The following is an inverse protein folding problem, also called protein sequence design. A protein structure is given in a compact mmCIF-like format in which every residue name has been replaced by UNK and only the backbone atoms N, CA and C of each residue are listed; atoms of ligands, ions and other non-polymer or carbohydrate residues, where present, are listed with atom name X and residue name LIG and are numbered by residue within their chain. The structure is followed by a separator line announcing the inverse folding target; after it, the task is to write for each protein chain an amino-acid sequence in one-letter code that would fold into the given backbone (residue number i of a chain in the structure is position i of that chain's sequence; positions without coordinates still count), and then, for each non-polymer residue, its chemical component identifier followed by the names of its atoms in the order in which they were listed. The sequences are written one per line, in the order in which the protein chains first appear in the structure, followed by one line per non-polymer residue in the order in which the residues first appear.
data_IF_163197109584
#
_entry.id   IF_163197109584
#
_cell.length_a   1.000
_cell.length_b   1.000
_cell.length_c   1.000
_cell.angle_alpha   90.00
_cell.angle_beta   90.00
_cell.angle_gamma   90.00
#
_symmetry.space_group_name_H-M   'P 1'
#
loop_
_entity.id
_entity.type
_entity.pdbx_description
1 polymer ?
#
# COMPACT_ATOMS: atom_id res chain seq x y z
N UNK A 1 -18.78 12.29 -37.66
CA UNK A 1 -19.42 12.07 -36.18
C UNK A 1 -19.95 13.49 -35.80
N UNK A 2 -20.94 13.95 -35.18
CA UNK A 2 -21.17 15.01 -34.37
C UNK A 2 -20.85 14.74 -32.80
N UNK A 3 -19.64 15.70 -32.08
CA UNK A 3 -19.43 15.60 -31.28
C UNK A 3 -20.53 15.18 -30.23
N UNK A 4 -20.68 14.23 -29.17
CA UNK A 4 -21.51 13.57 -28.80
C UNK A 4 -21.65 14.36 -27.34
N UNK A 5 -22.94 15.56 -26.64
CA UNK A 5 -23.34 16.21 -26.04
C UNK A 5 -22.41 16.02 -24.38
N UNK A 6 -21.99 16.61 -23.78
CA UNK A 6 -21.34 16.70 -22.36
C UNK A 6 -22.03 16.26 -21.71
N UNK A 7 -22.06 14.51 -21.08
CA UNK A 7 -22.96 14.12 -19.84
C UNK A 7 -22.83 14.82 -19.14
N UNK A 8 -23.67 15.05 -18.16
CA UNK A 8 -23.90 15.91 -17.20
C UNK A 8 -22.58 15.84 -16.09
N UNK A 9 -21.89 16.83 -16.00
CA UNK A 9 -21.07 17.28 -15.29
C UNK A 9 -21.23 16.82 -13.49
N UNK A 10 -20.55 16.06 -13.19
CA UNK A 10 -21.23 15.78 -11.38
C UNK A 10 -20.83 17.13 -11.05
N UNK A 11 -21.04 17.56 -9.82
CA UNK A 11 -20.73 19.21 -8.96
C UNK A 11 -20.16 18.39 -7.79
N UNK A 12 -19.33 18.86 -6.93
CA UNK A 12 -18.86 18.39 -5.93
C UNK A 12 -17.81 19.21 -4.97
N UNK A 13 -18.10 19.17 -3.75
CA UNK A 13 -16.91 20.23 -2.98
C UNK A 13 -15.33 19.92 -3.06
N UNK A 14 -15.42 18.60 -2.84
CA UNK A 14 -14.06 18.07 -2.82
C UNK A 14 -14.11 16.71 -3.55
N UNK A 15 -13.03 16.25 -4.37
CA UNK A 15 -12.86 14.91 -5.18
C UNK A 15 -11.52 14.67 -4.75
N UNK A 16 -11.30 12.96 -4.55
CA UNK A 16 -10.31 12.49 -4.49
C UNK A 16 -9.69 11.42 -5.26
N UNK A 17 -8.57 11.52 -5.61
CA UNK A 17 -8.69 10.82 -6.99
C UNK A 17 -7.69 9.67 -6.17
N UNK A 18 -7.70 8.25 -6.63
CA UNK A 18 -7.15 7.12 -5.70
C UNK A 18 -8.26 6.54 -4.75
N UNK A 19 -8.53 5.63 -4.05
CA UNK A 19 -9.15 4.72 -2.99
C UNK A 19 -8.01 4.16 -2.22
N UNK A 20 -6.75 4.38 -2.11
CA UNK A 20 -5.65 3.90 -1.20
C UNK A 20 -6.11 4.35 -0.03
N UNK A 21 -5.22 3.87 1.28
CA UNK A 21 -5.31 4.36 3.07
C UNK A 21 -5.48 5.69 2.82
N UNK A 22 -4.38 5.86 2.48
CA UNK A 22 -4.25 7.81 2.63
C UNK A 22 -5.56 8.41 2.15
N UNK A 23 -6.37 8.50 1.34
CA UNK A 23 -7.74 8.57 0.23
C UNK A 23 -9.01 8.36 1.37
N UNK A 24 -9.13 6.86 2.13
CA UNK A 24 -9.82 6.72 3.30
C UNK A 24 -9.37 7.89 4.61
N UNK A 25 -8.30 7.72 4.83
CA UNK A 25 -7.78 8.77 6.39
C UNK A 25 -8.59 10.03 5.70
N UNK A 26 -7.91 10.70 4.43
CA UNK A 26 -8.23 12.21 4.14
C UNK A 26 -9.98 12.19 4.14
N UNK A 27 -10.34 11.22 3.77
CA UNK A 27 -11.67 11.46 3.87
C UNK A 27 -12.56 11.00 5.08
N UNK A 28 -11.98 10.17 6.37
CA UNK A 28 -12.17 10.38 7.57
C UNK A 28 -11.83 11.94 8.03
N UNK A 29 -11.03 12.74 7.96
CA UNK A 29 -10.52 14.03 8.17
C UNK A 29 -11.54 14.87 7.78
N UNK A 30 -12.18 14.64 6.33
CA UNK A 30 -13.21 15.42 5.92
C UNK A 30 -14.61 15.29 6.21
N UNK A 31 -14.83 14.40 6.48
CA UNK A 31 -15.80 14.18 6.64
C UNK A 31 -16.14 13.06 8.18
N UNK A 32 -15.89 12.81 8.53
CA UNK A 32 -15.67 12.14 10.06
C UNK A 32 -15.20 13.33 11.26
N UNK A 33 -15.89 12.70 12.21
CA UNK A 33 -15.59 13.76 13.30
C UNK A 33 -17.13 14.33 14.01
N UNK A 34 -16.45 14.74 15.53
CA UNK A 34 -17.66 15.07 16.35
C UNK A 34 -19.06 16.06 15.56
N UNK A 35 -19.21 15.84 14.89
CA UNK A 35 -20.45 16.88 13.82
C UNK A 35 -19.65 18.31 13.54
N UNK A 36 -18.25 18.38 13.30
CA UNK A 36 -17.67 19.33 12.62
C UNK A 36 -17.03 18.99 11.48
N UNK A 37 -17.55 18.40 10.22
CA UNK A 37 -17.02 18.36 9.18
C UNK A 37 -16.46 19.05 8.84
N UNK A 38 -15.48 19.52 8.67
CA UNK A 38 -14.70 20.59 7.64
C UNK A 38 -15.08 21.13 6.40
N UNK A 39 -15.61 20.36 5.44
CA UNK A 39 -16.26 20.46 3.92
C UNK A 39 -17.92 20.61 4.14
N UNK A 40 -18.39 21.51 4.24
CA UNK A 40 -19.48 21.76 3.18
C UNK A 40 -20.02 20.98 1.96
N UNK A 41 -20.50 20.01 2.18
CA UNK A 41 -21.15 19.45 0.83
C UNK A 41 -20.49 18.37 0.35
N UNK A 42 -20.63 17.97 -1.16
CA UNK A 42 -20.60 16.34 -1.53
C UNK A 42 -18.88 16.36 -1.56
N UNK A 43 -18.46 15.02 -1.01
CA UNK A 43 -17.05 14.41 -1.50
C UNK A 43 -17.39 12.98 -2.60
N UNK A 44 -16.18 13.17 -3.84
CA UNK A 44 -16.25 12.18 -4.71
C UNK A 44 -14.81 11.72 -4.68
N UNK A 45 -14.99 10.23 -4.83
CA UNK A 45 -14.22 9.22 -4.75
C UNK A 45 -13.43 8.57 -5.95
N UNK A 46 -12.78 9.00 -6.75
CA UNK A 46 -12.22 8.44 -8.41
C UNK A 46 -11.17 7.56 -8.02
N UNK A 47 -12.19 5.90 -8.39
CA UNK A 47 -11.18 4.95 -8.29
C UNK A 47 -11.89 3.70 -9.11
N UNK A 48 -10.65 2.99 -9.86
CA UNK A 48 -11.09 1.54 -10.44
C UNK A 48 -11.65 0.28 -9.86
N UNK A 49 -11.24 0.49 -8.26
CA UNK A 49 -11.52 -0.34 -7.17
C UNK A 49 -12.91 -0.07 -7.25
N UNK A 50 -13.89 -1.09 -6.41
CA UNK A 50 -14.81 -1.32 -5.82
C UNK A 50 -15.61 -0.64 -4.82
N UNK A 51 -14.64 -0.37 -3.93
CA UNK A 51 -14.47 0.13 -2.23
C UNK A 51 -12.75 0.64 -2.76
N UNK A 52 -12.74 1.40 -0.70
CA UNK A 52 -11.46 1.95 -0.27
C UNK A 52 -10.82 0.36 -0.44
N UNK A 53 -8.92 0.67 -0.65
CA UNK A 53 -8.52 -0.41 -0.11
C UNK A 53 -8.36 -1.60 -1.38
N UNK A 54 -9.43 -1.72 -2.23
CA UNK A 54 -9.85 -3.05 -3.06
C UNK A 54 -8.26 -3.23 -4.03
N UNK A 55 -7.96 -2.49 -4.33
CA UNK A 55 -6.28 -2.99 -4.92
C UNK A 55 -5.34 -3.26 -3.66
N UNK A 56 -5.14 -2.53 -2.63
CA UNK A 56 -4.42 -2.83 -1.62
C UNK A 56 -4.71 -4.10 -0.75
N UNK A 57 -5.50 -4.77 -0.90
CA UNK A 57 -6.63 -6.06 -0.48
C UNK A 57 -5.94 -7.00 -1.49
N UNK A 58 -6.36 -6.78 -2.52
CA UNK A 58 -5.83 -7.21 -3.83
C UNK A 58 -4.08 -7.71 -3.50
N UNK A 59 -3.29 -6.82 -3.50
CA UNK A 59 -1.99 -7.50 -3.61
C UNK A 59 -1.48 -8.11 -1.62
N UNK A 60 -2.22 -8.00 -0.73
CA UNK A 60 -2.15 -8.62 0.87
C UNK A 60 -2.73 -10.13 0.62
N UNK A 61 -3.82 -10.36 -0.55
CA UNK A 61 -4.28 -11.71 -1.15
C UNK A 61 -3.12 -12.21 -1.59
N UNK A 62 -2.75 -11.40 -3.01
CA UNK A 62 -1.82 -11.78 -4.20
C UNK A 62 -0.50 -12.66 -3.41
N UNK A 63 -0.17 -11.55 -2.11
CA UNK A 63 0.88 -12.55 -1.37
C UNK A 63 0.90 -13.29 -0.20
N UNK A 64 -0.79 -13.58 0.26
CA UNK A 64 -0.86 -14.00 0.88
C UNK A 64 -0.85 -13.92 2.68
N UNK A 65 -0.27 -12.18 2.70
CA UNK A 65 -0.12 -11.30 3.45
C UNK A 65 -1.21 -11.76 5.01
N UNK A 66 -1.52 -12.23 5.76
CA UNK A 66 -2.19 -12.50 6.83
C UNK A 66 -2.44 -11.27 7.88
N UNK A 67 -1.65 -10.78 8.15
CA UNK A 67 -1.06 -10.00 9.73
C UNK A 67 -0.21 -8.45 8.74
N UNK A 68 -1.08 -7.63 9.54
CA UNK A 68 -0.18 -6.21 9.16
C UNK A 68 0.78 -6.26 10.15
N UNK A 69 1.98 -5.38 9.34
CA UNK A 69 3.34 -5.20 10.46
C UNK A 69 3.15 -3.76 11.12
N UNK A 70 2.30 -2.74 11.07
CA UNK A 70 1.46 -1.38 11.82
C UNK A 70 0.71 -2.25 12.85
N UNK A 71 1.25 -1.44 13.54
CA UNK A 71 -0.19 -1.36 15.17
C UNK A 71 -1.07 -0.84 14.91
N UNK A 72 -2.28 -1.34 15.76
CA UNK A 72 -3.47 -1.29 15.17
C UNK A 72 -3.90 0.37 15.40
N UNK A 73 -3.15 1.23 16.19
CA UNK A 73 -3.18 2.81 16.34
C UNK A 73 -3.01 2.90 14.65
N UNK A 74 -1.79 2.87 14.15
CA UNK A 74 -1.68 3.23 12.58
C UNK A 74 -2.92 2.59 11.72
N UNK A 75 -4.24 3.27 11.90
CA UNK A 75 -5.35 3.16 11.24
C UNK A 75 -5.54 3.93 10.31
N UNK A 76 -6.79 4.49 9.37
CA UNK A 76 -7.49 5.44 9.05
C UNK A 76 -8.39 6.41 9.54
N UNK A 77 -8.86 6.07 11.00
CA UNK A 77 -9.59 6.94 11.23
C UNK A 77 -8.75 8.00 12.11
N UNK A 78 -9.40 9.21 11.40
CA UNK A 78 -8.16 10.74 11.75
C UNK A 78 -7.77 11.20 13.01
N UNK A 79 -9.07 10.97 13.72
CA UNK A 79 -9.28 11.75 15.25
C UNK A 79 -9.72 10.79 16.23
N UNK A 80 -9.32 9.51 15.97
CA UNK A 80 -9.70 8.15 17.08
C UNK A 80 -9.07 7.49 17.01
N UNK A 81 -7.82 7.49 17.54
CA UNK A 81 -6.59 6.48 17.83
C UNK A 81 -7.02 4.80 18.59
N UNK A 82 -8.06 4.73 18.71
CA UNK A 82 -8.42 3.78 19.47
C UNK A 82 -9.77 2.93 18.52
N UNK A 83 -9.92 3.63 17.39
CA UNK A 83 -11.20 3.02 16.75
C UNK A 83 -10.94 1.84 16.23
N UNK A 84 -9.73 1.33 15.68
CA UNK A 84 -9.66 0.05 15.20
C UNK A 84 -9.61 -1.24 16.73
N UNK A 85 -9.13 -0.76 17.77
CA UNK A 85 -9.45 -1.92 19.13
C UNK A 85 -10.80 -1.75 19.51
N UNK A 86 -11.50 -0.75 19.45
CA UNK A 86 -13.06 -0.76 19.82
C UNK A 86 -13.74 -1.21 18.82
N UNK A 87 -13.41 -1.94 17.46
CA UNK A 87 -14.13 -2.28 16.58
C UNK A 87 -13.87 -3.72 16.93
N UNK A 88 -12.56 -4.23 16.95
CA UNK A 88 -11.86 -5.58 17.62
C UNK A 88 -13.13 -6.11 18.74
N UNK A 89 -13.02 -4.98 19.61
CA UNK A 89 -13.77 -5.44 21.54
C UNK A 89 -15.37 -5.46 20.29
N UNK A 90 -16.14 -4.85 20.17
CA UNK A 90 -17.29 -4.68 19.56
C UNK A 90 -17.82 -5.74 18.64
N UNK A 91 -16.89 -6.40 17.86
CA UNK A 91 -17.01 -7.42 16.79
C UNK A 91 -16.45 -8.78 17.76
N UNK A 92 -16.18 -8.73 19.16
CA UNK A 92 -15.75 -10.07 19.62
C UNK A 92 -14.29 -10.62 19.35
N UNK A 93 -13.87 -9.79 17.89
CA UNK A 93 -12.22 -10.08 17.46
C UNK A 93 -11.05 -9.71 17.88
N UNK A 94 -10.82 -9.24 19.45
CA UNK A 94 -9.66 -8.48 20.35
C UNK A 94 -8.75 -10.04 19.73
N UNK A 95 -8.88 -11.76 19.55
CA UNK A 95 -8.10 -12.37 19.38
C UNK A 95 -7.59 -12.43 18.07
N UNK A 96 -7.69 -11.46 17.39
CA UNK A 96 -7.43 -11.05 15.75
C UNK A 96 -6.07 -9.85 15.95
N UNK A 97 -5.48 -9.21 17.50
CA UNK A 97 -4.84 -8.57 17.52
C UNK A 97 -3.65 -9.36 18.43
N UNK A 98 -2.34 -9.47 17.46
CA UNK A 98 -1.14 -10.62 17.87
C UNK A 98 -0.27 -9.31 18.98
N UNK A 99 0.60 -9.65 19.69
CA UNK A 99 1.03 -9.08 20.14
C UNK A 99 2.06 -8.69 19.20
N UNK A 100 2.37 -7.65 19.50
CA UNK A 100 3.61 -7.08 18.20
C UNK A 100 5.48 -7.59 18.48
N UNK A 101 6.29 -8.02 18.09
CA UNK A 101 7.54 -8.49 18.58
C UNK A 101 8.13 -7.06 19.39
N UNK A 102 8.87 -7.67 20.17
CA UNK A 102 9.87 -6.33 20.83
C UNK A 102 10.11 -5.06 19.83
N UNK A 103 10.65 -5.60 18.82
CA UNK A 103 11.28 -4.03 18.30
C UNK A 103 9.59 -2.84 17.94
N UNK A 104 8.40 -3.65 17.92
CA UNK A 104 7.64 -2.50 18.03
C UNK A 104 6.89 -2.03 19.49
N UNK A 105 7.16 -2.91 20.03
CA UNK A 105 6.66 -2.66 21.74
C UNK A 105 6.87 -1.36 22.52
N UNK A 106 8.59 -0.49 21.98
CA UNK A 106 9.02 0.74 22.20
C UNK A 106 8.35 2.02 21.47
N UNK A 107 7.38 1.68 21.11
CA UNK A 107 6.32 2.93 20.31
C UNK A 107 4.78 3.20 21.59
N UNK A 108 5.80 4.37 22.33
CA UNK A 108 4.72 4.93 23.83
C UNK A 108 3.34 4.95 22.99
N UNK A 109 2.20 4.88 22.85
CA UNK A 109 0.94 6.01 22.74
C UNK A 109 1.64 7.31 23.14
N UNK A 110 1.14 8.41 22.51
CA UNK A 110 1.11 9.78 23.15
C UNK A 110 -0.27 10.17 24.31
N UNK A 111 -0.77 9.47 24.20
CA UNK A 111 -2.18 9.88 25.01
C UNK A 111 -2.57 9.28 26.52
N UNK A 112 -2.95 10.49 26.74
CA UNK A 112 -3.15 9.66 28.27
C UNK A 112 -4.85 8.91 28.78
N UNK A 113 -5.17 8.89 27.46
CA UNK A 113 -6.00 7.74 26.92
C UNK A 113 -5.84 6.31 27.81
N UNK A 114 -6.67 6.15 28.35
CA UNK A 114 -6.65 4.81 28.29
C UNK A 114 -6.23 3.47 27.92
N UNK A 115 -5.16 2.79 28.01
CA UNK A 115 -4.64 1.46 27.73
C UNK A 115 -5.85 0.44 27.70
N UNK A 116 -6.33 0.20 25.87
CA UNK A 116 -7.21 -1.24 25.97
C UNK A 116 -5.76 -2.35 26.31
N UNK A 117 -6.15 -3.20 27.65
CA UNK A 117 -5.62 -4.27 27.69
C UNK A 117 -6.10 -5.53 27.25
N UNK A 118 -5.15 -6.27 26.73
CA UNK A 118 -6.09 -7.95 26.40
C UNK A 118 -6.42 -8.61 28.48
N UNK A 119 -6.51 -9.81 28.41
CA UNK A 119 -6.67 -10.74 29.61
C UNK A 119 -5.40 -10.92 29.91
N UNK A 120 -3.99 -10.52 28.82
CA UNK A 120 -2.95 -10.66 29.53
C UNK A 120 -2.02 -9.06 30.31
N UNK A 121 -2.98 -8.04 30.08
CA UNK A 121 -2.41 -7.00 30.73
C UNK A 121 -1.26 -5.81 29.06
N UNK A 122 -1.77 -6.92 28.11
CA UNK A 122 -0.69 -6.36 26.98
C UNK A 122 -1.72 -5.21 26.55
N UNK A 123 -0.93 -4.38 25.80
CA UNK A 123 -1.45 -3.19 25.12
C UNK A 123 -1.73 -3.57 23.69
N UNK A 124 -3.78 -3.23 23.35
CA UNK A 124 -4.02 -3.79 22.24
C UNK A 124 -4.10 -2.58 21.03
N UNK A 125 -3.66 -1.49 21.64
CA UNK A 125 -3.18 -0.11 20.23
C UNK A 125 -1.74 -1.06 19.68
N UNK A 126 -0.96 -1.39 20.33
CA UNK A 126 0.50 -2.18 19.72
C UNK A 126 0.31 -3.38 19.42
N UNK A 127 -0.40 -3.53 18.97
CA UNK A 127 -0.58 -5.09 18.68
C UNK A 127 -1.40 -4.86 17.37
N UNK A 128 -0.56 -6.20 16.08
CA UNK A 128 -0.67 -6.11 15.38
C UNK A 128 -2.25 -6.73 14.62
N UNK A 129 -2.83 -6.38 14.00
CA UNK A 129 -4.14 -6.52 13.58
C UNK A 129 -3.93 -7.41 12.69
N UNK A 130 -4.97 -9.02 12.35
CA UNK A 130 -4.80 -9.54 11.28
C UNK A 130 -5.34 -8.86 9.54
N UNK A 131 -5.13 -9.01 8.80
CA UNK A 131 -5.29 -8.54 7.73
C UNK A 131 -6.99 -8.48 7.21
N UNK A 132 -7.36 -9.50 8.05
CA UNK A 132 -9.49 -9.66 8.26
C UNK A 132 -9.84 -8.59 9.00
N UNK A 133 -9.03 -8.47 9.94
CA UNK A 133 -9.91 -7.64 10.91
C UNK A 133 -9.44 -6.04 10.17
N UNK A 134 -8.13 -5.76 9.96
CA UNK A 134 -8.27 -4.67 9.12
C UNK A 134 -9.21 -3.89 7.92
N UNK A 135 -8.99 -5.21 7.13
CA UNK A 135 -10.23 -4.94 6.12
C UNK A 135 -11.62 -4.59 6.88
N UNK A 136 -12.21 -5.51 7.05
CA UNK A 136 -13.13 -5.47 8.01
C UNK A 136 -13.45 -3.93 8.64
N UNK A 137 -12.62 -3.47 9.33
CA UNK A 137 -12.55 -1.85 9.93
C UNK A 137 -12.60 -1.06 8.75
N UNK A 138 -12.23 -1.00 7.71
CA UNK A 138 -12.01 0.04 6.93
C UNK A 138 -12.92 -0.46 6.30
N UNK A 139 -14.03 -1.11 5.74
CA UNK A 139 -15.03 -1.14 5.41
C UNK A 139 -16.17 -0.33 6.33
N UNK A 140 -16.02 -1.14 7.90
CA UNK A 140 -17.05 -0.34 8.17
C UNK A 140 -16.87 1.25 8.67
N UNK A 141 -15.88 1.36 8.31
CA UNK A 141 -15.74 3.13 8.70
C UNK A 141 -15.70 3.74 7.57
N UNK A 142 -15.50 3.10 5.90
CA UNK A 142 -16.28 3.59 4.78
C UNK A 142 -18.13 3.41 4.94
N UNK A 143 -18.49 2.59 5.27
CA UNK A 143 -19.94 3.07 5.79
C UNK A 143 -20.87 3.86 6.07
N UNK A 144 -19.91 4.58 6.84
CA UNK A 144 -20.25 5.61 8.39
C UNK A 144 -20.06 7.27 7.47
N UNK A 145 -18.80 6.96 6.58
CA UNK A 145 -18.73 8.14 5.81
C UNK A 145 -19.55 8.59 4.69
N UNK A 146 -19.83 9.84 4.62
CA UNK A 146 -20.71 10.65 3.28
C UNK A 146 -19.66 10.33 2.28
N UNK A 147 -20.14 10.23 1.18
CA UNK A 147 -19.55 10.12 -0.55
C UNK A 147 -19.94 9.69 -1.28
N UNK A 148 -19.26 10.04 -2.57
CA UNK A 148 -20.05 9.47 -3.86
C UNK A 148 -18.67 8.24 -4.74
N UNK A 149 -18.96 7.39 -4.63
CA UNK A 149 -17.75 6.82 -5.40
C UNK A 149 -18.24 6.57 -6.59
N UNK A 150 -17.21 7.35 -7.71
CA UNK A 150 -16.61 7.20 -9.09
C UNK A 150 -16.17 5.76 -9.81
N UNK A 151 -16.21 4.86 -9.99
CA UNK A 151 -15.77 3.69 -10.25
C UNK A 151 -14.48 4.06 -11.61
N UNK A 152 -13.81 4.12 -12.05
CA UNK A 152 -12.82 4.83 -13.00
C UNK A 152 -11.44 5.12 -12.73
N UNK A 153 -10.96 5.11 -14.00
CA UNK A 153 -9.73 5.59 -13.78
C UNK A 153 -9.30 7.07 -14.17
N UNK A 154 -8.71 8.51 -13.14
CA UNK A 154 -8.89 9.51 -13.45
C UNK A 154 -7.25 9.91 -14.48
N UNK A 155 -7.59 10.70 -15.97
CA UNK A 155 -7.02 10.64 -17.01
C UNK A 155 -6.54 12.05 -17.26
N UNK A 156 -7.32 12.83 -16.63
CA UNK A 156 -6.83 14.34 -17.11
C UNK A 156 -7.23 14.90 -15.76
N UNK A 157 -6.63 16.20 -15.71
CA UNK A 157 -7.03 17.42 -14.32
C UNK A 157 -6.67 18.64 -15.44
N UNK A 158 -7.66 19.44 -15.00
CA UNK A 158 -7.61 21.06 -15.22
C UNK A 158 -8.20 21.80 -14.32
N UNK A 159 -7.70 23.03 -14.57
CA UNK A 159 -8.36 24.05 -13.93
C UNK A 159 -9.47 24.48 -14.48
N UNK A 160 -10.71 24.69 -14.31
CA UNK A 160 -11.79 24.99 -14.82
C UNK A 160 -11.19 26.83 -15.02
N UNK A 161 -12.44 27.05 -16.02
CA UNK A 161 -12.27 29.04 -16.50
C UNK A 161 -11.07 29.32 -17.45
N UNK A 162 -10.20 28.23 -17.90
CA UNK A 162 -9.24 29.28 -18.67
C UNK A 162 -8.94 29.25 -19.92
N UNK A 163 -9.66 30.48 -20.15
CA UNK A 163 -10.18 31.34 -21.31
C UNK A 163 -10.31 32.75 -20.95
N UNK A 164 -9.99 33.69 -20.28
CA UNK A 164 -9.51 34.97 -20.41
C UNK A 164 -9.58 35.37 -19.26
N UNK A 165 -8.61 36.39 -18.86
CA UNK A 165 -8.44 37.42 -17.58
C UNK A 165 -9.21 37.03 -16.39
N UNK A 166 -9.69 35.74 -15.95
CA UNK A 166 -9.85 35.55 -14.36
C UNK A 166 -9.97 33.79 -13.87
N UNK A 167 -8.91 33.75 -13.47
CA UNK A 167 -8.32 32.21 -12.82
C UNK A 167 -9.48 31.58 -12.61
N UNK A 168 -10.33 30.89 -12.92
CA UNK A 168 -10.83 29.94 -12.40
C UNK A 168 -10.57 29.17 -11.05
N UNK A 169 -11.12 28.87 -10.19
CA UNK A 169 -11.91 28.79 -8.90
C UNK A 169 -12.11 27.32 -8.27
N UNK A 170 -12.65 26.47 -9.81
CA UNK A 170 -12.45 24.74 -9.64
C UNK A 170 -11.46 23.80 -10.24
N UNK A 171 -11.28 22.55 -10.12
CA UNK A 171 -10.40 21.77 -10.73
C UNK A 171 -12.03 20.48 -11.74
N UNK A 172 -11.48 20.47 -13.23
CA UNK A 172 -12.04 19.52 -13.52
C UNK A 172 -11.20 18.20 -13.91
N UNK A 173 -12.08 17.30 -13.10
CA UNK A 173 -11.25 15.80 -13.33
C UNK A 173 -11.79 14.90 -14.47
N UNK A 174 -11.17 14.40 -15.40
CA UNK A 174 -11.67 13.76 -16.96
C UNK A 174 -11.40 12.10 -15.98
N UNK A 175 -11.87 11.30 -16.09
CA UNK A 175 -11.93 9.51 -15.92
C UNK A 175 -12.43 8.90 -17.05
N UNK A 176 -12.40 7.85 -17.43
CA UNK A 176 -12.71 6.80 -17.58
C UNK A 176 -13.43 5.88 -16.37
N UNK A 177 -14.40 5.74 -17.16
CA UNK A 177 -15.97 4.47 -16.42
C UNK A 177 -14.94 3.24 -16.24
N UNK A 178 -15.10 2.27 -15.03
CA UNK A 178 -14.35 0.84 -15.34
C UNK A 178 -15.09 -0.29 -15.78
N UNK A 179 -14.69 -0.67 -16.85
CA UNK A 179 -15.22 -1.69 -17.74
C UNK A 179 -15.45 -0.50 -19.45
N UNK A 180 -15.28 0.15 -19.06
CA UNK A 180 -15.95 1.54 -20.42
C UNK A 180 -14.69 2.33 -20.64
N UNK A 181 -13.30 2.35 -21.12
CA UNK A 181 -12.17 2.93 -21.24
C UNK A 181 -12.50 4.03 -22.18
N UNK A 182 -13.28 3.98 -23.08
CA UNK A 182 -13.82 4.83 -24.06
C UNK A 182 -14.92 6.24 -23.39
N UNK A 183 -15.30 5.64 -22.52
CA UNK A 183 -16.93 6.40 -22.01
C UNK A 183 -15.65 7.45 -20.80
N UNK A 184 -15.61 8.73 -21.39
CA UNK A 184 -15.08 9.64 -20.38
C UNK A 184 -16.40 10.27 -19.81
N UNK A 185 -16.08 10.73 -18.67
CA UNK A 185 -17.07 11.48 -17.93
C UNK A 185 -16.29 12.45 -16.87
N UNK A 186 -17.02 13.07 -16.39
CA UNK A 186 -16.22 14.37 -15.64
C UNK A 186 -16.71 14.76 -14.24
N UNK A 187 -16.23 15.09 -13.47
CA UNK A 187 -15.99 16.15 -12.59
C UNK A 187 -15.29 17.42 -11.82
N UNK A 188 -16.42 18.15 -11.46
CA UNK A 188 -16.06 19.86 -11.31
C UNK A 188 -15.81 19.86 -9.86
N UNK A 189 -14.76 20.00 -9.06
CA UNK A 189 -14.56 20.39 -7.75
C UNK A 189 -14.00 21.80 -7.39
N UNK A 190 -14.08 22.43 -5.81
CA UNK A 190 -13.27 23.30 -5.56
C UNK A 190 -12.28 22.77 -5.12
N UNK A 191 -11.93 21.87 -4.42
CA UNK A 191 -10.58 20.85 -4.33
C UNK A 191 -10.42 19.77 -4.93
N UNK A 192 -9.47 19.40 -5.17
CA UNK A 192 -8.24 18.27 -5.54
C UNK A 192 -7.88 17.58 -4.45
N UNK A 193 -7.58 16.64 -4.69
CA UNK A 193 -6.88 15.53 -3.62
C UNK A 193 -6.26 14.57 -4.38
N UNK A 194 -5.02 14.01 -4.90
CA UNK A 194 -4.35 13.01 -5.28
C UNK A 194 -3.52 12.67 -4.53
N UNK A 195 -4.35 11.29 -4.14
CA UNK A 195 -4.27 10.34 -3.09
C UNK A 195 -3.71 9.03 -4.47
N UNK A 196 -3.40 8.63 -5.31
CA UNK A 196 -3.40 8.05 -6.04
C UNK A 196 -2.17 6.75 -5.81
N UNK A 197 -1.24 6.70 -5.04
CA UNK A 197 -0.48 5.48 -3.99
C UNK A 197 0.88 5.65 -5.02
N UNK A 198 1.96 4.89 -5.45
CA UNK A 198 2.85 5.33 -6.36
C UNK A 198 2.63 5.18 -7.55
N UNK A 199 3.05 6.24 -8.60
CA UNK A 199 2.52 6.55 -9.55
C UNK A 199 4.33 6.43 -10.38
N UNK A 200 4.64 6.33 -11.73
CA UNK A 200 5.45 6.04 -12.63
C UNK A 200 6.01 4.73 -12.75
N UNK A 201 6.72 4.54 -13.60
CA UNK A 201 7.25 3.55 -14.46
C UNK A 201 7.92 2.50 -12.95
N UNK A 202 7.73 1.29 -13.20
CA UNK A 202 8.63 -0.07 -12.38
C UNK A 202 9.35 0.30 -12.39
N UNK A 203 10.16 0.19 -10.73
CA UNK A 203 11.99 0.16 -11.09
C UNK A 203 12.54 -1.12 -11.76
N UNK A 204 13.00 -1.11 -12.72
CA UNK A 204 13.76 -2.12 -13.40
C UNK A 204 14.97 -1.82 -13.71
N UNK A 205 16.00 -2.61 -13.15
CA UNK A 205 17.55 -2.31 -13.43
C UNK A 205 17.98 -2.55 -14.94
N UNK A 206 18.69 -1.59 -15.68
CA UNK A 206 18.73 -1.30 -16.97
C UNK A 206 19.06 -2.74 -17.56
N UNK A 207 19.50 -4.08 -17.22
CA UNK A 207 19.60 -4.95 -18.07
C UNK A 207 18.45 -5.63 -17.96
N UNK A 208 17.48 -5.99 -17.33
CA UNK A 208 16.24 -6.16 -17.31
C UNK A 208 15.16 -5.70 -17.76
N UNK A 209 15.45 -4.58 -18.35
CA UNK A 209 14.38 -3.72 -19.08
C UNK A 209 13.89 -4.35 -20.25
N UNK A 210 14.84 -4.80 -21.33
CA UNK A 210 14.41 -5.09 -22.50
C UNK A 210 13.61 -6.86 -22.09
N UNK A 211 13.88 -7.62 -21.31
CA UNK A 211 12.88 -8.41 -20.63
C UNK A 211 11.65 -8.83 -20.33
N UNK A 212 11.30 -7.29 -20.30
CA UNK A 212 9.82 -6.70 -19.84
C UNK A 212 8.91 -6.01 -20.16
N UNK A 213 9.77 -5.72 -21.55
CA UNK A 213 9.36 -5.68 -23.14
C UNK A 213 7.83 -5.81 -23.80
N UNK A 214 7.23 -5.37 -24.19
CA UNK A 214 5.82 -5.82 -24.47
C UNK A 214 6.07 -7.35 -25.26
N UNK A 215 7.09 -7.39 -26.31
CA UNK A 215 7.57 -8.14 -27.20
C UNK A 215 8.09 -9.58 -26.74
N UNK A 216 9.24 -9.13 -25.52
CA UNK A 216 9.83 -10.29 -24.71
C UNK A 216 8.51 -10.97 -23.54
N UNK A 217 7.51 -9.84 -23.16
CA UNK A 217 6.70 -10.43 -22.02
C UNK A 217 6.08 -11.72 -22.73
N UNK A 218 5.98 -11.96 -23.90
CA UNK A 218 5.41 -13.23 -25.05
C UNK A 218 5.87 -14.36 -24.13
N UNK A 219 6.94 -14.57 -23.81
CA UNK A 219 8.04 -15.96 -23.70
C UNK A 219 7.60 -16.11 -22.59
N UNK A 220 6.52 -15.47 -21.16
CA UNK A 220 5.94 -15.90 -20.21
C UNK A 220 7.16 -16.23 -19.09
N UNK A 221 8.06 -15.97 -18.95
CA UNK A 221 8.89 -16.24 -17.99
C UNK A 221 9.60 -15.16 -16.88
N UNK A 222 9.82 -13.70 -17.40
CA UNK A 222 10.32 -12.84 -16.76
C UNK A 222 8.78 -12.35 -15.87
N UNK A 223 8.53 -11.71 -15.17
CA UNK A 223 8.03 -10.92 -14.24
C UNK A 223 8.34 -10.12 -13.39
N UNK A 224 7.49 -8.82 -13.20
CA UNK A 224 7.67 -7.32 -12.04
C UNK A 224 6.84 -8.11 -11.24
N UNK A 225 7.12 -7.57 -9.63
CA UNK A 225 6.32 -8.41 -8.93
C UNK A 225 4.72 -7.28 -9.19
N UNK A 226 5.21 -6.46 -9.24
CA UNK A 226 4.09 -5.38 -9.68
C UNK A 226 3.29 -5.78 -10.70
N UNK A 227 3.29 -6.41 -11.99
CA UNK A 227 2.85 -6.95 -12.72
C UNK A 227 1.97 -8.34 -12.07
N UNK A 228 2.04 -9.24 -11.47
CA UNK A 228 1.63 -10.02 -10.64
C UNK A 228 0.34 -9.20 -9.34
N UNK A 229 0.97 -8.15 -8.60
CA UNK A 229 0.32 -7.99 -7.80
C UNK A 229 -1.05 -6.91 -8.15
N UNK A 230 -1.08 -6.22 -9.86
CA UNK A 230 -2.17 -5.43 -9.95
C UNK A 230 -2.84 -6.11 -11.01
N UNK A 231 -2.46 -7.21 -11.62
CA UNK A 231 -3.45 -7.84 -12.51
C UNK A 231 -4.14 -8.57 -12.10
N UNK A 232 -4.18 -9.17 -10.83
CA UNK A 232 -5.68 -9.98 -10.15
C UNK A 232 -5.57 -11.70 -10.61
N UNK A 233 -4.11 -12.00 -11.11
CA UNK A 233 -3.94 -13.17 -11.38
C UNK A 233 -3.60 -14.28 -10.41
N UNK A 234 -4.33 -14.32 -9.41
CA UNK A 234 -4.35 -15.48 -8.24
C UNK A 234 -2.88 -14.88 -7.25
N UNK A 235 -2.78 -15.94 -6.61
CA UNK A 235 -1.68 -15.76 -5.81
C UNK A 235 -0.37 -15.58 -5.86
N UNK A 236 0.68 -15.30 -5.31
CA UNK A 236 2.00 -15.40 -6.13
C UNK A 236 2.76 -16.90 -6.16
N UNK A 237 1.69 -17.99 -5.17
CA UNK A 237 2.16 -19.43 -5.72
C UNK A 237 1.39 -19.76 -6.67
N UNK A 238 0.39 -19.40 -6.92
CA UNK A 238 -0.57 -19.78 -8.48
C UNK A 238 0.47 -19.12 -9.71
N UNK A 239 0.97 -18.14 -9.66
CA UNK A 239 2.21 -17.42 -10.13
C UNK A 239 2.91 -18.70 -10.66
N UNK A 240 4.07 -18.97 -9.64
CA UNK A 240 4.89 -19.84 -9.69
C UNK A 240 4.75 -20.61 -10.42
N UNK A 241 3.72 -21.16 -9.59
CA UNK A 241 3.28 -22.63 -10.15
C UNK A 241 2.62 -23.05 -11.58
N UNK A 242 1.95 -22.24 -12.23
CA UNK A 242 1.82 -22.12 -13.14
C UNK A 242 2.75 -21.87 -14.53
N UNK A 243 3.91 -20.83 -13.83
CA UNK A 243 4.90 -20.51 -15.25
C UNK A 243 6.11 -22.15 -15.09
N UNK A 244 6.29 -22.59 -14.01
CA UNK A 244 6.83 -23.78 -13.66
C UNK A 244 6.35 -25.16 -14.67
N UNK A 245 5.04 -25.07 -14.91
CA UNK A 245 4.74 -26.44 -15.14
C UNK A 245 4.60 -26.74 -16.74
N UNK A 246 5.87 -27.18 -17.06
CA UNK A 246 5.67 -28.22 -18.08
C UNK A 246 5.99 -29.63 -17.89
N UNK A 247 7.11 -29.94 -17.04
CA UNK A 247 7.28 -31.09 -17.01
C UNK A 247 7.09 -31.70 -15.65
N UNK A 248 6.56 -31.56 -14.12
CA UNK A 248 6.39 -31.88 -13.29
C UNK A 248 7.54 -31.75 -12.85
N UNK A 249 9.02 -31.43 -12.99
CA UNK A 249 10.00 -31.27 -11.98
C UNK A 249 10.03 -29.74 -11.48
N UNK A 250 11.17 -29.96 -10.81
CA UNK A 250 11.92 -28.45 -10.02
C UNK A 250 12.28 -27.67 -11.11
N UNK A 251 11.39 -26.50 -11.35
CA UNK A 251 12.14 -25.65 -11.91
C UNK A 251 12.99 -24.63 -11.62
N UNK A 252 13.70 -23.77 -12.21
CA UNK A 252 15.09 -23.21 -11.59
C UNK A 252 14.20 -21.02 -11.76
N UNK A 253 14.43 -20.84 -10.50
CA UNK A 253 14.01 -19.40 -10.18
C UNK A 253 14.62 -18.78 -9.89
N UNK A 254 15.22 -17.19 -10.41
CA UNK A 254 15.91 -16.19 -10.16
C UNK A 254 14.82 -15.08 -9.90
N UNK A 255 15.53 -14.79 -8.12
CA UNK A 255 14.16 -13.62 -7.47
C UNK A 255 15.57 -12.53 -7.40
N UNK A 256 14.91 -11.37 -7.63
CA UNK A 256 16.27 -10.27 -8.10
C UNK A 256 15.46 -9.14 -6.88
N UNK A 257 16.10 -8.55 -6.09
CA UNK A 257 15.73 -7.74 -4.88
C UNK A 257 15.89 -8.34 -3.73
N UNK A 258 16.29 -7.46 -2.52
CA UNK A 258 16.84 -7.32 -1.58
C UNK A 258 15.51 -7.13 -0.02
N UNK A 259 14.59 -6.73 -1.21
CA UNK A 259 13.29 -5.97 0.24
C UNK A 259 12.33 -7.02 0.21
N UNK A 260 11.58 -6.95 0.89
CA UNK A 260 9.89 -7.79 1.43
C UNK A 260 9.42 -8.89 0.72
N UNK A 261 8.90 -8.14 -1.02
CA UNK A 261 8.96 -8.57 -1.93
C UNK A 261 9.46 -9.67 -2.48
N UNK A 262 10.94 -9.63 -2.66
CA UNK A 262 11.58 -10.41 -3.05
C UNK A 262 12.06 -11.89 -2.15
N UNK A 263 11.80 -11.61 -0.79
CA UNK A 263 12.02 -12.51 -0.14
C UNK A 263 10.61 -13.01 -0.04
N UNK A 264 9.56 -12.44 0.30
CA UNK A 264 8.35 -13.73 0.07
C UNK A 264 8.30 -14.45 -1.39
N UNK A 265 8.54 -13.91 -2.47
CA UNK A 265 9.13 -14.15 -3.55
C UNK A 265 9.70 -15.92 -3.41
N UNK A 266 11.05 -15.68 -3.13
CA UNK A 266 12.11 -16.46 -2.67
C UNK A 266 11.27 -17.61 -1.83
N UNK A 267 10.66 -17.11 -0.73
CA UNK A 267 10.43 -18.22 0.08
C UNK A 267 8.74 -18.97 -0.47
N UNK A 268 8.06 -18.47 -1.34
CA UNK A 268 7.19 -19.66 -2.27
C UNK A 268 7.74 -20.16 -3.20
N UNK A 269 8.51 -19.64 -3.97
CA UNK A 269 9.68 -20.74 -5.00
C UNK A 269 10.20 -21.51 -4.29
N UNK A 270 10.68 -21.66 -3.18
CA UNK A 270 11.37 -22.72 -2.39
C UNK A 270 10.29 -23.71 -1.56
N UNK A 271 9.23 -23.06 -1.20
CA UNK A 271 8.46 -24.15 -0.72
C UNK A 271 7.47 -25.01 -1.91
N UNK A 272 7.62 -24.24 -2.76
CA UNK A 272 7.12 -25.23 -3.77
C UNK A 272 7.89 -26.17 -4.24
N UNK A 273 9.51 -26.07 -3.90
CA UNK A 273 10.13 -27.78 -4.60
C UNK A 273 11.12 -26.58 -5.48
N UNK A 274 11.39 -25.84 -5.55
CA UNK A 274 11.83 -24.99 -6.89
C UNK A 274 13.36 -24.58 -6.63
N UNK A 275 14.27 -24.99 -7.52
CA UNK A 275 15.41 -24.32 -7.01
C UNK A 275 15.97 -23.06 -7.04
N UNK A 276 15.76 -22.17 -6.49
CA UNK A 276 15.92 -20.82 -6.04
C UNK A 276 17.23 -19.80 -6.01
N UNK A 277 17.54 -18.65 -6.89
CA UNK A 277 18.95 -17.52 -6.49
C UNK A 277 18.21 -16.83 -5.91
N UNK A 278 18.39 -16.02 -4.83
CA UNK A 278 17.95 -14.85 -4.74
C UNK A 278 18.70 -13.94 -4.50
N UNK A 279 19.02 -13.26 -5.46
CA UNK A 279 19.89 -12.14 -5.88
C UNK A 279 19.73 -10.42 -5.03
N UNK A 280 20.50 -10.54 -4.70
CA UNK A 280 20.74 -9.09 -4.39
C UNK A 280 21.90 -7.94 -4.38
N UNK A 281 21.71 -6.71 -4.60
CA UNK A 281 22.37 -5.84 -4.95
C UNK A 281 23.88 -5.66 -3.55
N UNK A 282 23.79 -6.23 -2.21
CA UNK A 282 23.72 -5.38 -1.05
C UNK A 282 23.53 -6.54 -0.05
N UNK A 283 24.27 -6.96 1.00
CA UNK A 283 23.70 -8.26 1.99
C UNK A 283 22.29 -8.12 2.19
N UNK A 284 21.42 -8.83 2.62
CA UNK A 284 20.04 -8.77 3.45
C UNK A 284 20.18 -8.18 4.79
N UNK A 285 19.06 -7.55 4.98
CA UNK A 285 18.87 -6.39 6.41
C UNK A 285 17.44 -6.90 6.91
N UNK A 286 17.66 -7.42 8.36
CA UNK A 286 16.61 -6.95 8.85
C UNK A 286 15.91 -6.09 9.75
N UNK A 287 15.00 -5.54 9.23
CA UNK A 287 14.03 -4.61 10.14
C UNK A 287 12.50 -4.34 9.96
N UNK A 288 12.00 -4.09 10.77
CA UNK A 288 10.52 -4.00 11.12
C UNK A 288 9.80 -3.16 10.10
N UNK A 289 11.09 -1.89 9.51
CA UNK A 289 10.00 -1.12 8.61
C UNK A 289 11.13 -0.01 8.02
N UNK A 290 10.81 0.10 6.80
CA UNK A 290 11.14 0.92 5.41
C UNK A 290 12.21 1.92 5.94
N UNK A 291 11.92 2.43 7.43
CA UNK A 291 12.64 4.03 7.08
C UNK A 291 12.72 3.27 9.05
N UNK A 292 13.74 4.38 9.78
CA UNK A 292 14.20 4.47 10.66
C UNK A 292 13.14 4.47 12.03
N UNK A 293 13.38 3.95 13.00
CA UNK A 293 12.18 3.67 14.03
C UNK A 293 11.57 4.98 14.72
N UNK A 294 12.70 6.15 15.18
CA UNK A 294 12.56 7.28 15.29
C UNK A 294 11.59 7.84 14.31
N UNK A 295 11.52 7.73 12.82
CA UNK A 295 10.31 8.49 12.33
C UNK A 295 9.10 7.90 12.44
N UNK A 296 8.64 6.83 13.07
CA UNK A 296 7.11 6.40 13.59
C UNK A 296 7.30 6.51 14.96
N UNK A 297 8.33 6.88 15.86
CA UNK A 297 8.08 6.81 17.18
C UNK A 297 7.29 8.10 17.33
N UNK A 298 6.32 8.28 17.95
CA UNK A 298 5.66 9.82 18.08
C UNK A 298 6.43 10.58 18.93
N UNK A 299 7.11 10.36 19.92
CA UNK A 299 8.19 10.91 20.81
C UNK A 299 9.39 11.77 19.88
N UNK A 300 9.87 11.51 18.76
CA UNK A 300 10.84 11.78 18.25
C UNK A 300 10.31 12.18 16.49
N UNK A 301 9.15 11.74 16.20
CA UNK A 301 8.90 11.70 14.57
C UNK A 301 8.08 13.32 14.20
N UNK A 302 7.73 14.07 15.26
CA UNK A 302 7.56 15.57 14.79
C UNK A 302 8.52 16.33 14.91
N UNK A 303 9.76 16.33 15.55
CA UNK A 303 10.96 16.29 15.70
C UNK A 303 12.12 16.33 14.08
N UNK A 304 11.90 15.02 13.41
CA UNK A 304 12.46 14.62 13.01
C UNK A 304 11.58 15.62 11.18
N UNK A 305 10.51 15.22 11.32
CA UNK A 305 9.45 16.06 10.55
C UNK A 305 10.05 17.52 10.28
N UNK A 306 9.95 18.20 11.45
CA UNK A 306 10.41 19.53 10.89
C UNK A 306 11.60 19.90 10.86
N UNK A 307 13.04 19.16 11.30
CA UNK A 307 13.98 19.27 10.80
C UNK A 307 14.26 19.11 9.37
N UNK A 308 13.84 17.65 8.97
CA UNK A 308 13.54 17.78 7.77
C UNK A 308 12.91 18.73 6.77
N UNK A 309 12.25 19.48 7.34
CA UNK A 309 10.82 20.32 6.58
C UNK A 309 12.22 21.36 5.99
N UNK A 310 12.83 22.43 7.43
CA UNK A 310 13.58 23.16 7.82
C UNK A 310 15.48 22.71 6.51
N UNK A 311 14.72 21.43 6.33
CA UNK A 311 16.33 21.27 5.53
C UNK A 311 16.27 21.98 3.84
N UNK A 312 17.31 22.96 3.15
CA UNK A 312 17.21 22.77 2.12
C UNK A 312 16.83 22.09 1.07
N UNK A 313 16.03 22.31 0.03
CA UNK A 313 15.52 21.46 -1.36
C UNK A 313 16.98 20.62 -1.21
N UNK A 314 17.92 21.14 -1.68
CA UNK A 314 19.65 20.27 -2.26
C UNK A 314 19.71 18.98 -1.25
N UNK A 315 19.43 18.95 -0.29
CA UNK A 315 19.46 18.04 0.93
C UNK A 315 18.59 17.14 1.30
N UNK A 316 17.34 17.50 1.46
CA UNK A 316 16.24 16.83 1.29
C UNK A 316 16.42 15.12 0.72
N UNK A 317 16.82 14.80 -0.76
CA UNK A 317 16.77 13.32 -1.24
C UNK A 317 18.03 13.04 -0.27
N UNK A 318 19.05 13.40 0.28
CA UNK A 318 20.09 12.71 0.87
C UNK A 318 19.11 12.45 2.23
N UNK A 319 18.66 13.24 3.07
CA UNK A 319 17.82 13.14 4.13
C UNK A 319 17.46 11.97 3.60
N UNK A 320 16.51 11.83 3.26
CA UNK A 320 15.68 11.16 2.52
C UNK A 320 16.41 9.13 2.62
N UNK A 321 17.42 9.24 1.95
CA UNK A 321 18.48 8.55 1.34
C UNK A 321 18.77 7.67 3.24
N UNK A 322 18.82 8.87 4.04
CA UNK A 322 19.63 8.52 5.26
C UNK A 322 18.32 7.84 6.01
N UNK A 323 17.53 8.25 5.57
CA UNK A 323 16.10 7.57 6.67
C UNK A 323 15.60 6.23 6.06
N UNK A 324 16.00 5.99 5.03
CA UNK A 324 15.57 4.80 3.78
C UNK A 324 17.01 4.19 3.97
N UNK A 325 17.34 2.70 4.76
CA UNK A 325 18.59 2.26 4.42
C UNK A 325 18.14 1.44 3.01
N UNK A 326 17.60 1.33 2.40
CA UNK A 326 16.68 0.78 0.94
C UNK A 326 15.97 -0.53 1.61
N UNK A 327 16.30 -2.02 0.64
CA UNK A 327 15.59 -2.88 1.17
C UNK A 327 15.80 -3.46 2.27
N UNK A 328 14.76 -3.85 2.82
CA UNK A 328 14.99 -4.39 4.17
C UNK A 328 13.96 -5.83 4.53
N UNK A 329 13.65 -6.55 5.27
CA UNK A 329 13.19 -7.72 5.00
C UNK A 329 12.97 -8.00 6.16
N UNK A 330 11.97 -8.11 7.38
CA UNK A 330 11.30 -8.84 8.44
C UNK A 330 11.88 -9.48 9.04
N UNK A 331 12.51 -9.94 10.15
CA UNK A 331 13.17 -10.93 10.87
C UNK A 331 12.66 -12.05 10.56
N UNK A 332 11.37 -12.70 10.98
CA UNK A 332 10.58 -13.96 10.87
C UNK A 332 11.25 -14.42 9.21
N UNK A 333 10.66 -13.38 7.89
CA UNK A 333 11.56 -13.88 6.60
C UNK A 333 13.05 -13.81 6.41
N UNK A 334 13.41 -13.51 6.89
CA UNK A 334 15.20 -13.27 7.19
C UNK A 334 15.70 -14.51 7.81
N UNK A 335 15.17 -15.17 8.96
CA UNK A 335 15.05 -16.00 9.31
C UNK A 335 15.17 -17.28 8.81
N UNK A 336 14.23 -17.13 8.13
CA UNK A 336 13.31 -18.75 7.62
C UNK A 336 14.51 -18.68 5.90
N UNK A 337 14.70 -17.58 5.45
CA UNK A 337 15.40 -17.81 4.19
C UNK A 337 16.60 -17.90 4.44
N UNK A 338 17.36 -18.09 5.60
CA UNK A 338 18.84 -18.29 5.95
C UNK A 338 19.05 -19.76 6.72
N UNK A 339 17.85 -20.09 7.24
CA UNK A 339 17.93 -21.63 7.96
C UNK A 339 17.50 -22.23 6.70
N UNK A 340 16.59 -22.23 5.51
CA UNK A 340 16.43 -22.55 4.56
C UNK A 340 17.90 -22.72 3.37
N UNK A 341 18.83 -21.71 3.23
CA UNK A 341 19.73 -21.84 2.47
C UNK A 341 20.95 -22.11 3.45
N UNK A 342 21.24 -22.04 4.25
CA UNK A 342 22.08 -23.18 4.96
C UNK A 342 21.43 -24.65 5.01
N UNK A 343 20.53 -25.09 4.83
CA UNK A 343 19.89 -26.62 4.87
C UNK A 343 20.66 -27.67 3.75
N UNK A 344 21.60 -28.54 4.58
CA UNK A 344 21.93 -29.76 3.14
C UNK A 344 21.33 -29.91 1.92
N UNK A 345 21.84 -29.68 1.01
CA UNK A 345 20.93 -29.75 -0.38
C UNK A 345 19.93 -29.05 -0.57
N UNK A 346 20.25 -27.83 0.01
CA UNK A 346 19.12 -26.58 -0.42
C UNK A 346 18.89 -26.17 -1.78
N UNK A 347 17.89 -26.13 -2.19
CA UNK A 347 17.19 -25.76 -3.24
C UNK A 347 17.48 -23.84 -3.52
N UNK A 348 17.66 -23.29 -2.47
CA UNK A 348 17.69 -21.77 -1.86
C UNK A 348 19.68 -21.61 -2.04
N UNK A 349 19.79 -20.42 -2.75
CA UNK A 349 20.97 -19.68 -2.36
C UNK A 349 20.69 -18.26 -1.97
N UNK A 350 21.23 -17.47 -1.34
CA UNK A 350 21.37 -16.05 -1.43
C UNK A 350 22.73 -15.94 -1.86
N UNK A 351 22.48 -14.54 -2.69
CA UNK A 351 23.61 -14.28 -3.52
C UNK A 351 23.61 -12.41 -3.50
N UNK A 352 24.93 -12.38 -2.97
CA UNK A 352 25.28 -10.87 -3.15
C UNK A 352 25.79 -10.67 -4.08
N UNK A 353 25.72 -9.15 -5.09
CA UNK A 353 26.23 -8.90 -6.47
C UNK A 353 27.43 -8.21 -5.51
N UNK A 354 28.80 -8.83 -6.34
CA UNK A 354 30.14 -7.69 -5.99
C UNK A 354 30.24 -6.87 -6.50
#
# INVERSE_FOLDING_TARGET
MAPQAPRAVLRCSVVIVGGGPHALACLAALVGGDGKSPVRGTVAVIDPGSHFLDAWYGRFRALEIDRLRSPAYVHPSAFEPTALVEFAIREGRTAELEAAPVAVQWMPTTDHRPEHADSSGASLLKALPSSALFRDFCASLEAELPHKWLRGTATRVARAGGGGGGGGSSFRVQYSAAGEPHELREVEAAALILATGPVGAWSIPPPFAPLLSAASSACGRVLHSEQLLTQGRGTLREEVARRSGGDGGPASVLVIGGGISAAQAALTASRAGHRVVLRSRRPLQSRPFDIAVGWLDVRHADRLRFEYLCLPPTRRLQAIRDATAGGSVPAPYLEELQRLAASPGSSLRIEVTA
#
